data_IF_744433080874
#
_entry.id   IF_744433080874
#
_cell.length_a   1.000
_cell.length_b   1.000
_cell.length_c   1.000
_cell.angle_alpha   90.00
_cell.angle_beta   90.00
_cell.angle_gamma   90.00
#
_symmetry.space_group_name_H-M   'P 1'
#
loop_
_entity.id
_entity.type
_entity.pdbx_description
1 polymer ?
#
# COMPACT_ATOMS: atom_id res chain seq x y z
N UNK A 1 -17.57 -26.82 -0.83
CA UNK A 1 -17.29 -26.80 -2.53
C UNK A 1 -17.71 -26.25 -3.42
N UNK A 2 -17.12 -25.13 -3.81
CA UNK A 2 -18.28 -23.91 -4.54
C UNK A 2 -18.30 -24.59 -5.96
N UNK A 3 -19.63 -25.31 -6.37
CA UNK A 3 -19.89 -25.43 -7.87
C UNK A 3 -19.76 -24.20 -8.66
N UNK A 4 -18.52 -24.22 -9.70
CA UNK A 4 -18.86 -23.24 -11.13
C UNK A 4 -20.07 -22.35 -10.90
N UNK A 5 -21.66 -22.46 -11.16
CA UNK A 5 -22.31 -21.86 -11.17
C UNK A 5 -22.45 -20.40 -9.44
N UNK A 6 -22.04 -21.27 -8.45
CA UNK A 6 -21.57 -20.39 -6.95
C UNK A 6 -20.27 -19.46 -7.39
N UNK A 7 -19.57 -20.13 -7.96
CA UNK A 7 -18.53 -18.73 -8.11
C UNK A 7 -18.62 -17.62 -8.79
N UNK A 8 -19.14 -17.78 -9.79
CA UNK A 8 -20.17 -16.91 -10.81
C UNK A 8 -20.42 -16.02 -10.02
N UNK A 9 -21.69 -16.44 -9.33
CA UNK A 9 -22.63 -15.31 -8.58
C UNK A 9 -21.76 -14.71 -7.45
N UNK A 10 -20.84 -15.36 -6.69
CA UNK A 10 -19.96 -14.28 -6.07
C UNK A 10 -18.87 -13.42 -6.94
N UNK A 11 -18.22 -13.49 -8.00
CA UNK A 11 -17.60 -12.67 -8.56
C UNK A 11 -18.72 -11.52 -8.90
N UNK A 12 -19.69 -11.92 -9.64
CA UNK A 12 -20.67 -10.62 -10.22
C UNK A 12 -20.68 -9.75 -9.01
N UNK A 13 -21.28 -10.41 -8.06
CA UNK A 13 -21.31 -10.00 -6.59
C UNK A 13 -20.29 -9.18 -6.10
N UNK A 14 -19.04 -9.39 -5.71
CA UNK A 14 -17.99 -8.74 -5.97
C UNK A 14 -17.58 -7.82 -6.96
N UNK A 15 -17.64 -7.59 -8.53
CA UNK A 15 -17.55 -6.73 -9.36
C UNK A 15 -18.68 -5.45 -9.32
N UNK A 16 -20.06 -5.99 -8.96
CA UNK A 16 -20.58 -4.72 -8.75
C UNK A 16 -20.63 -4.04 -7.47
N UNK A 17 -19.83 -4.77 -6.39
CA UNK A 17 -19.51 -3.49 -4.72
C UNK A 17 -18.22 -3.14 -5.44
N UNK A 18 -17.40 -3.58 -5.77
CA UNK A 18 -16.22 -2.99 -6.15
C UNK A 18 -16.17 -2.13 -7.00
N UNK A 19 -16.71 -1.74 -8.46
CA UNK A 19 -17.46 -0.68 -9.43
C UNK A 19 -18.33 0.02 -8.55
N UNK A 20 -19.58 -0.19 -8.31
CA UNK A 20 -20.67 0.60 -7.41
C UNK A 20 -20.42 1.54 -6.50
N UNK A 21 -19.09 0.74 -5.24
CA UNK A 21 -18.55 1.50 -3.93
C UNK A 21 -17.67 2.52 -4.00
N UNK A 22 -16.80 1.87 -5.58
CA UNK A 22 -15.81 2.53 -5.77
C UNK A 22 -15.77 3.97 -6.46
N UNK A 23 -17.05 3.85 -7.36
CA UNK A 23 -17.60 5.13 -8.29
C UNK A 23 -18.77 6.19 -6.88
N UNK A 24 -19.01 5.60 -6.39
CA UNK A 24 -19.72 6.49 -4.78
C UNK A 24 -18.52 7.02 -4.13
N UNK A 25 -17.68 6.31 -3.55
CA UNK A 25 -16.19 6.48 -2.88
C UNK A 25 -15.63 7.75 -4.02
N UNK A 26 -15.71 7.73 -4.87
CA UNK A 26 -15.00 8.43 -5.87
C UNK A 26 -15.36 10.17 -5.90
N UNK A 27 -17.11 9.96 -5.81
CA UNK A 27 -17.70 11.04 -5.78
C UNK A 27 -17.55 11.54 -4.98
N UNK A 28 -17.90 11.21 -3.43
CA UNK A 28 -18.13 11.30 -2.61
C UNK A 28 -16.77 12.30 -1.71
N UNK A 29 -15.29 11.65 -2.50
CA UNK A 29 -13.87 12.38 -2.15
C UNK A 29 -14.02 13.37 -2.77
N UNK A 30 -14.57 13.79 -3.94
CA UNK A 30 -14.81 15.06 -4.21
C UNK A 30 -15.29 16.00 -4.19
N UNK A 31 -16.67 15.79 -3.65
CA UNK A 31 -17.31 16.28 -3.03
C UNK A 31 -17.30 17.09 -1.90
N UNK A 32 -16.17 16.29 -1.30
CA UNK A 32 -15.62 16.76 0.14
C UNK A 32 -14.54 17.56 -0.05
N UNK A 33 -13.82 17.09 -0.90
CA UNK A 33 -12.88 18.11 -1.70
C UNK A 33 -13.39 19.73 -2.04
N UNK A 34 -14.00 19.67 -2.99
CA UNK A 34 -15.22 20.64 -3.08
C UNK A 34 -15.51 21.46 -2.53
N UNK A 35 -16.02 21.07 -0.87
CA UNK A 35 -16.60 21.54 0.11
C UNK A 35 -15.62 22.58 1.32
N UNK A 36 -14.30 22.09 0.53
CA UNK A 36 -13.18 23.02 1.41
C UNK A 36 -12.52 21.41 2.17
N UNK A 37 -13.30 20.50 1.63
CA UNK A 37 -12.27 19.27 2.74
C UNK A 37 -10.72 19.49 2.18
N UNK A 38 -9.53 19.75 3.22
CA UNK A 38 -8.50 19.30 3.05
C UNK A 38 -7.56 18.25 3.23
N UNK A 39 -7.67 17.10 2.77
CA UNK A 39 -6.25 15.81 3.18
C UNK A 39 -4.96 16.76 4.25
N UNK A 40 -5.02 16.62 5.49
CA UNK A 40 -3.54 17.40 5.87
C UNK A 40 -2.55 16.42 6.53
N UNK A 41 -2.98 15.25 5.81
CA UNK A 41 -1.56 13.99 6.19
C UNK A 41 -0.58 14.10 4.99
N UNK A 42 0.39 14.91 5.60
CA UNK A 42 1.66 14.68 4.34
C UNK A 42 1.50 14.77 2.77
N UNK A 43 0.79 15.98 2.67
CA UNK A 43 0.89 15.95 1.08
C UNK A 43 2.45 16.81 0.39
N UNK A 44 2.73 17.71 1.30
CA UNK A 44 4.51 18.08 1.15
C UNK A 44 5.43 16.78 0.92
N UNK A 45 5.06 15.59 1.07
CA UNK A 45 5.94 14.50 0.63
C UNK A 45 5.47 13.81 -0.68
N UNK A 46 4.40 14.34 -1.53
CA UNK A 46 3.83 13.70 -3.16
C UNK A 46 4.86 14.25 -3.84
N UNK A 47 5.87 15.22 -3.68
CA UNK A 47 6.99 15.56 -4.61
C UNK A 47 7.21 14.69 -5.50
N UNK A 48 8.18 13.57 -5.47
CA UNK A 48 8.30 12.61 -5.82
C UNK A 48 6.94 11.74 -6.53
N UNK A 49 6.28 11.97 -6.34
CA UNK A 49 4.62 11.19 -7.13
C UNK A 49 4.66 12.31 -8.43
N UNK A 50 4.63 14.06 -8.08
CA UNK A 50 4.44 15.23 -9.12
C UNK A 50 5.41 15.00 -10.57
N UNK A 51 6.92 14.68 -9.60
CA UNK A 51 8.03 14.26 -10.80
C UNK A 51 7.89 12.71 -11.75
N UNK A 52 7.22 11.91 -10.51
CA UNK A 52 7.01 10.43 -11.94
C UNK A 52 5.65 11.19 -12.94
N UNK A 53 4.76 12.10 -12.60
CA UNK A 53 3.46 12.42 -13.41
C UNK A 53 4.00 13.40 -13.90
N UNK A 54 5.18 13.94 -14.13
CA UNK A 54 6.16 15.13 -15.09
C UNK A 54 6.67 13.87 -15.72
N UNK A 55 7.22 12.65 -15.86
CA UNK A 55 8.21 12.19 -16.88
C UNK A 55 9.27 12.09 -16.10
N UNK A 56 9.56 12.62 -14.96
CA UNK A 56 10.95 12.73 -14.65
C UNK A 56 12.05 11.81 -13.32
N UNK A 57 11.00 10.77 -13.48
CA UNK A 57 10.90 9.53 -12.24
C UNK A 57 10.75 9.94 -10.63
N UNK A 58 11.51 8.74 -9.73
CA UNK A 58 11.17 9.26 -8.69
C UNK A 58 12.50 9.78 -8.04
N UNK A 59 12.66 11.34 -8.12
CA UNK A 59 13.52 12.46 -7.43
C UNK A 59 12.87 13.46 -7.09
N UNK A 60 13.85 14.22 -6.29
CA UNK A 60 12.78 15.61 -5.78
C UNK A 60 13.97 16.10 -6.22
N UNK A 61 13.41 17.76 -5.95
CA UNK A 61 14.23 18.81 -5.88
C UNK A 61 15.78 19.07 -5.38
N UNK A 62 16.25 19.14 -5.44
CA UNK A 62 17.95 19.49 -5.08
C UNK A 62 18.04 21.51 -4.33
N UNK A 63 17.54 21.41 -3.56
CA UNK A 63 17.81 23.09 -3.13
C UNK A 63 16.13 23.51 -2.65
N UNK A 64 16.50 24.81 -3.23
CA UNK A 64 14.80 25.35 -2.72
C UNK A 64 13.45 24.68 -3.90
N UNK A 65 12.71 24.03 -3.34
CA UNK A 65 11.53 24.15 -4.34
C UNK A 65 11.32 25.28 -5.28
N UNK A 66 10.39 25.29 -6.34
CA UNK A 66 9.93 26.25 -7.09
C UNK A 66 8.33 26.85 -5.87
N UNK A 67 7.74 28.16 -5.95
CA UNK A 67 6.73 28.26 -5.30
C UNK A 67 5.28 27.66 -5.80
N UNK A 68 5.57 27.68 -7.36
CA UNK A 68 3.94 26.98 -7.91
C UNK A 68 3.93 25.09 -7.39
N UNK A 69 5.71 24.43 -7.27
CA UNK A 69 5.53 22.88 -6.55
C UNK A 69 4.61 23.26 -4.78
N UNK A 70 5.57 24.05 -4.18
CA UNK A 70 5.36 24.16 -2.98
C UNK A 70 3.70 24.60 -2.63
N UNK A 71 3.16 25.39 -3.26
CA UNK A 71 1.59 25.74 -2.92
C UNK A 71 0.72 24.54 -3.93
N UNK A 72 1.58 23.82 -4.76
CA UNK A 72 0.44 22.56 -5.26
C UNK A 72 0.61 21.74 -3.51
N UNK A 73 1.44 21.47 -3.79
CA UNK A 73 2.21 20.04 -2.33
C UNK A 73 0.81 21.00 -1.22
N UNK A 74 1.21 21.95 -0.90
CA UNK A 74 0.17 22.68 0.24
C UNK A 74 -1.09 22.39 0.01
N UNK A 75 -1.72 22.11 -1.11
CA UNK A 75 -2.82 21.84 -1.66
C UNK A 75 -3.12 23.23 -2.10
N UNK A 76 -2.47 24.67 -1.59
CA UNK A 76 -2.88 25.88 -2.03
C UNK A 76 -3.59 25.97 -3.55
N UNK A 77 -2.92 24.94 -4.26
CA UNK A 77 -3.39 24.65 -5.72
C UNK A 77 -3.52 23.59 -6.10
N UNK A 78 -5.00 23.66 -6.82
CA UNK A 78 -5.39 22.05 -7.07
C UNK A 78 -4.73 21.11 -8.22
N UNK A 79 -4.12 21.93 -9.87
CA UNK A 79 -3.66 21.57 -10.36
C UNK A 79 -2.13 21.82 -10.68
N UNK A 80 -1.11 21.16 -11.04
CA UNK A 80 0.43 21.68 -11.72
C UNK A 80 0.88 21.56 -12.68
N UNK A 81 1.35 22.46 -13.25
CA UNK A 81 1.82 21.91 -15.10
C UNK A 81 3.18 21.86 -14.65
N UNK A 82 3.70 20.40 -15.36
CA UNK A 82 5.08 20.12 -14.91
C UNK A 82 5.58 21.05 -16.32
N UNK A 83 5.83 22.21 -16.93
CA UNK A 83 6.21 22.92 -17.71
C UNK A 83 7.14 24.06 -16.34
N UNK A 84 6.66 24.23 -15.03
CA UNK A 84 7.68 24.76 -13.99
C UNK A 84 8.88 24.10 -13.36
N UNK A 85 8.35 22.78 -13.69
CA UNK A 85 9.65 21.52 -13.13
C UNK A 85 10.67 21.25 -14.46
N UNK A 86 10.51 21.94 -15.53
CA UNK A 86 11.60 22.06 -16.69
C UNK A 86 13.04 22.14 -16.07
N UNK A 87 13.27 23.29 -15.28
CA UNK A 87 14.93 23.28 -15.73
C UNK A 87 15.49 23.84 -13.76
N UNK A 88 14.93 22.65 -13.00
CA UNK A 88 14.93 22.51 -11.69
C UNK A 88 16.05 21.07 -11.52
N UNK A 89 17.03 21.38 -10.56
CA UNK A 89 17.86 20.39 -10.47
C UNK A 89 17.31 19.38 -9.58
N UNK A 90 17.40 17.76 -10.22
CA UNK A 90 17.31 17.03 -9.09
C UNK A 90 17.98 15.70 -8.56
N UNK A 91 17.45 15.37 -8.09
CA UNK A 91 18.38 14.29 -7.21
C UNK A 91 17.60 13.66 -6.35
N UNK A 92 18.24 12.30 -5.62
CA UNK A 92 17.84 11.22 -4.76
C UNK A 92 17.96 11.87 -3.10
N UNK A 93 18.97 12.44 -2.78
CA UNK A 93 19.47 12.62 -1.85
C UNK A 93 18.27 13.11 -0.44
N UNK A 94 17.45 13.46 -0.62
CA UNK A 94 16.15 13.57 0.02
C UNK A 94 14.99 12.79 0.06
N UNK A 95 15.04 11.87 -0.72
CA UNK A 95 13.75 10.90 -0.78
C UNK A 95 13.76 10.33 0.74
N UNK A 96 12.45 11.00 1.80
CA UNK A 96 12.34 10.64 3.24
C UNK A 96 11.46 9.32 3.10
N UNK A 97 10.66 9.98 1.97
CA UNK A 97 9.82 8.26 2.03
C UNK A 97 10.31 7.23 1.06
N UNK A 98 11.33 6.47 1.26
CA UNK A 98 11.83 5.84 0.11
C UNK A 98 11.04 4.68 0.28
N UNK A 99 10.08 4.32 1.77
CA UNK A 99 9.47 3.20 2.15
C UNK A 99 8.24 3.10 1.77
N UNK A 100 7.44 4.54 1.03
CA UNK A 100 6.47 4.82 0.30
C UNK A 100 6.47 4.42 -1.05
N UNK A 101 7.39 4.06 -1.77
CA UNK A 101 7.73 3.88 -3.26
C UNK A 101 6.60 4.00 -4.10
N UNK A 102 5.33 2.40 -3.38
CA UNK A 102 4.65 1.43 -4.61
C UNK A 102 3.32 3.02 -4.34
N UNK A 103 3.08 3.48 -3.15
CA UNK A 103 2.72 4.07 -3.01
C UNK A 103 2.89 6.05 -4.40
N UNK A 104 4.14 6.44 -3.86
CA UNK A 104 4.52 6.96 -4.95
C UNK A 104 3.92 6.88 -6.42
N UNK A 105 4.31 5.79 -6.93
CA UNK A 105 4.14 5.25 -7.90
C UNK A 105 2.98 4.98 -8.51
N UNK A 106 1.86 4.80 -7.75
CA UNK A 106 0.78 4.60 -8.30
C UNK A 106 0.01 6.09 -8.24
N UNK A 107 0.18 6.85 -7.27
CA UNK A 107 0.04 8.06 -7.60
C UNK A 107 0.79 8.99 -8.91
N UNK A 108 1.57 9.06 -9.04
CA UNK A 108 2.69 9.44 -10.23
C UNK A 108 2.32 9.11 -11.47
N UNK A 109 1.96 6.95 -11.59
CA UNK A 109 1.52 7.08 -12.82
C UNK A 109 -0.05 7.32 -13.02
N UNK A 110 -0.41 7.73 -12.12
CA UNK A 110 -1.95 7.91 -12.53
C UNK A 110 -2.06 9.53 -12.62
N UNK A 111 -1.26 10.18 -11.93
CA UNK A 111 -1.52 11.93 -12.69
C UNK A 111 -0.69 11.83 -13.90
N UNK A 112 0.38 10.69 -14.06
CA UNK A 112 0.73 10.89 -15.42
C UNK A 112 -0.07 10.38 -16.53
N UNK A 113 -1.03 9.95 -16.32
CA UNK A 113 -2.49 9.41 -17.01
C UNK A 113 -3.27 10.57 -16.95
N UNK A 114 -3.91 10.99 -16.30
CA UNK A 114 -4.90 11.88 -15.79
C UNK A 114 -4.66 13.28 -15.41
N UNK A 115 -3.61 13.87 -15.73
CA UNK A 115 -2.88 14.99 -15.37
C UNK A 115 -2.76 14.88 -13.84
N UNK A 116 -1.80 16.37 -13.36
CA UNK A 116 -1.38 16.75 -11.95
C UNK A 116 -2.37 17.19 -11.37
N UNK A 117 -3.04 17.03 -10.52
CA UNK A 117 -4.52 17.72 -9.73
C UNK A 117 -4.89 16.52 -8.87
N UNK A 118 -5.52 17.43 -7.61
CA UNK A 118 -5.87 17.00 -6.59
C UNK A 118 -7.41 16.57 -6.25
N UNK A 119 -7.78 17.18 -7.12
CA UNK A 119 -9.26 16.76 -7.36
C UNK A 119 -10.06 15.61 -8.65
N UNK A 120 -8.75 15.54 -9.24
CA UNK A 120 -8.72 14.78 -10.64
C UNK A 120 -8.29 13.03 -9.69
N UNK A 121 -7.82 13.12 -8.24
CA UNK A 121 -7.46 11.43 -7.87
C UNK A 121 -8.82 10.96 -7.29
N UNK A 122 -10.12 11.58 -7.51
CA UNK A 122 -11.23 10.98 -7.61
C UNK A 122 -11.32 9.17 -7.99
N UNK A 123 -11.27 9.00 -8.79
CA UNK A 123 -10.99 7.72 -9.29
C UNK A 123 -9.61 6.62 -8.79
N UNK A 124 -8.54 6.89 -7.83
CA UNK A 124 -8.03 6.26 -7.66
C UNK A 124 -8.47 6.43 -5.99
N UNK A 125 -8.74 6.96 -5.25
CA UNK A 125 -9.82 6.91 -4.20
C UNK A 125 -10.32 5.87 -4.17
N UNK A 126 -11.12 5.83 -5.41
CA UNK A 126 -12.48 4.83 -5.45
C UNK A 126 -12.01 3.56 -5.74
N UNK A 127 -10.81 3.22 -6.29
CA UNK A 127 -9.81 2.07 -6.66
C UNK A 127 -10.01 1.51 -5.55
N UNK A 128 -9.09 2.63 -5.13
CA UNK A 128 -8.70 1.48 -3.43
C UNK A 128 -10.16 1.24 -2.21
N UNK A 129 -11.08 2.32 -2.16
CA UNK A 129 -12.25 2.02 -1.63
C UNK A 129 -12.88 0.69 -2.00
N UNK A 130 -13.14 0.58 -3.75
CA UNK A 130 -14.27 -0.77 -3.99
C UNK A 130 -13.17 -1.93 -3.78
N UNK A 131 -11.72 -1.95 -4.29
CA UNK A 131 -10.95 -2.87 -4.03
C UNK A 131 -11.34 -3.68 -2.14
N UNK A 132 -11.41 -2.68 -1.14
CA UNK A 132 -11.34 -2.81 0.03
C UNK A 132 -12.66 -3.26 0.47
N UNK A 133 -13.91 -3.05 -0.49
CA UNK A 133 -15.22 -3.45 0.23
C UNK A 133 -15.34 -5.10 -0.94
N UNK A 134 -14.39 -5.30 -1.96
CA UNK A 134 -14.62 -6.78 -2.62
C UNK A 134 -14.10 -7.40 -1.84
N UNK A 135 -13.08 -7.10 -1.12
CA UNK A 135 -12.14 -7.97 -0.07
C UNK A 135 -13.01 -8.36 1.13
N UNK A 136 -13.35 -7.18 1.40
CA UNK A 136 -14.77 -7.55 2.74
C UNK A 136 -15.26 -8.40 2.53
N UNK A 137 -15.97 -8.11 1.60
CA UNK A 137 -17.32 -9.05 0.96
C UNK A 137 -16.51 -10.81 1.13
N UNK A 138 -15.32 -11.22 0.74
CA UNK A 138 -14.66 -12.00 0.65
C UNK A 138 -14.65 -12.74 1.66
N UNK A 139 -13.90 -11.78 2.59
CA UNK A 139 -13.84 -12.54 3.65
C UNK A 139 -15.10 -12.88 5.05
N UNK A 140 -16.13 -11.69 4.77
CA UNK A 140 -17.49 -12.18 5.26
C UNK A 140 -18.24 -13.33 4.44
N UNK A 141 -18.04 -13.77 3.42
CA UNK A 141 -18.52 -14.89 2.87
C UNK A 141 -17.21 -16.21 3.24
N UNK A 142 -16.31 -16.31 3.80
CA UNK A 142 -15.75 -17.11 4.84
C UNK A 142 -16.40 -18.02 5.75
N UNK A 143 -17.07 -17.19 6.27
CA UNK A 143 -18.49 -17.57 7.58
C UNK A 143 -19.92 -17.66 7.09
N UNK A 144 -19.77 -16.62 6.56
CA UNK A 144 -21.68 -16.21 6.25
C UNK A 144 -21.93 -16.46 5.09
N UNK A 145 -23.32 -16.58 4.70
CA UNK A 145 -24.50 -16.72 3.57
C UNK A 145 -24.27 -15.45 2.97
N UNK A 146 -24.52 -15.32 1.39
CA UNK A 146 -24.13 -14.52 0.19
C UNK A 146 -24.74 -12.84 0.60
N UNK A 147 -26.20 -13.06 1.48
CA UNK A 147 -27.32 -11.90 1.30
C UNK A 147 -26.74 -11.10 2.58
N UNK A 148 -26.41 -11.98 3.56
CA UNK A 148 -25.43 -11.15 4.88
C UNK A 148 -24.45 -10.82 4.43
N UNK A 149 -23.69 -11.19 4.12
CA UNK A 149 -22.05 -10.43 3.51
C UNK A 149 -22.22 -9.27 2.87
N UNK A 150 -23.31 -9.26 2.07
CA UNK A 150 -23.40 -7.87 0.90
C UNK A 150 -24.25 -7.12 2.26
N UNK A 151 -24.77 -7.35 2.93
CA UNK A 151 -25.15 -6.13 3.87
C UNK A 151 -24.16 -5.78 4.84
N UNK A 152 -23.28 -6.82 5.31
CA UNK A 152 -22.09 -6.31 6.01
C UNK A 152 -20.77 -5.60 5.33
N UNK A 153 -21.07 -5.80 3.86
CA UNK A 153 -20.24 -5.38 2.98
C UNK A 153 -20.70 -3.80 2.43
N UNK A 154 -21.97 -3.55 2.46
CA UNK A 154 -22.39 -2.50 2.19
C UNK A 154 -22.89 -1.40 3.93
N UNK A 155 -23.03 -2.02 4.65
CA UNK A 155 -22.93 -0.92 5.99
C UNK A 155 -21.58 -0.46 6.38
N UNK A 156 -20.79 -1.62 5.88
CA UNK A 156 -19.14 -1.00 6.13
C UNK A 156 -18.73 0.14 5.14
N UNK A 157 -19.36 -0.26 4.25
CA UNK A 157 -18.73 1.21 2.77
C UNK A 157 -19.59 2.16 3.31
N UNK A 158 -20.95 2.74 4.17
CA UNK A 158 -21.89 3.70 4.14
C UNK A 158 -21.25 4.38 5.84
N UNK A 159 -19.75 3.37 6.24
CA UNK A 159 -19.71 3.57 7.68
C UNK A 159 -18.62 4.72 8.09
N UNK A 160 -19.07 6.05 8.67
CA UNK A 160 -18.25 7.05 8.91
C UNK A 160 -17.54 7.15 8.92
N UNK A 161 -16.42 6.31 9.48
CA UNK A 161 -15.22 5.91 10.06
C UNK A 161 -14.53 5.36 9.06
N UNK A 162 -14.77 5.28 8.07
CA UNK A 162 -14.29 4.44 6.42
C UNK A 162 -13.94 5.73 5.77
N UNK A 163 -15.54 6.51 5.60
CA UNK A 163 -15.75 7.94 5.02
C UNK A 163 -14.74 8.96 5.32
N UNK A 164 -15.04 9.05 6.69
CA UNK A 164 -13.41 10.21 7.07
C UNK A 164 -12.29 9.57 6.60
N UNK A 165 -11.52 8.58 6.59
CA UNK A 165 -10.55 8.36 6.15
C UNK A 165 -10.20 8.23 4.32
N UNK A 166 -11.22 7.84 4.20
CA UNK A 166 -11.15 7.70 2.76
C UNK A 166 -10.63 9.02 2.10
N UNK A 167 -10.43 10.29 2.39
CA UNK A 167 -9.49 11.78 1.52
C UNK A 167 -7.91 11.41 1.85
N UNK A 168 -7.70 10.94 3.06
CA UNK A 168 -6.18 10.65 3.40
C UNK A 168 -5.83 9.61 2.81
N UNK A 169 -5.33 9.34 1.47
CA UNK A 169 -5.28 8.35 0.69
C UNK A 169 -3.46 7.81 1.09
N UNK A 170 -2.75 7.88 1.72
CA UNK A 170 -2.00 7.49 1.89
C UNK A 170 -2.16 6.72 2.98
N UNK A 171 -2.72 7.12 3.93
CA UNK A 171 -3.64 6.46 5.54
C UNK A 171 -4.46 5.29 5.14
N UNK A 172 -5.19 5.43 3.81
CA UNK A 172 -6.80 4.33 3.71
C UNK A 172 -5.93 3.54 2.64
N UNK A 173 -4.41 3.78 1.78
CA UNK A 173 -4.29 2.82 0.90
C UNK A 173 -3.86 1.43 1.40
N UNK A 174 -3.59 1.53 2.23
CA UNK A 174 -2.91 0.29 2.83
C UNK A 174 -4.43 -0.83 3.35
N UNK A 175 -6.17 -0.09 3.17
CA UNK A 175 -6.85 -1.00 3.74
C UNK A 175 -7.21 -2.11 2.44
N UNK A 176 -7.14 -2.14 1.99
CA UNK A 176 -7.22 -3.60 0.75
C UNK A 176 -6.01 -4.70 0.95
N UNK A 177 -4.90 -3.71 1.02
CA UNK A 177 -4.04 -4.85 1.48
C UNK A 177 -3.81 -5.88 2.45
N UNK A 178 -4.49 -4.80 3.92
CA UNK A 178 -4.84 -5.12 5.58
C UNK A 178 -5.56 -6.23 5.08
N UNK A 179 -6.68 -5.78 4.69
CA UNK A 179 -7.93 -7.20 4.56
C UNK A 179 -7.28 -8.08 3.27
N UNK A 180 -6.91 -7.92 2.51
CA UNK A 180 -6.10 -9.00 1.71
C UNK A 180 -5.58 -10.32 2.27
N UNK A 181 -4.19 -9.71 3.26
CA UNK A 181 -4.27 -10.32 4.19
C UNK A 181 -4.88 -10.94 5.22
N UNK A 182 -5.82 -10.70 5.84
CA UNK A 182 -6.59 -11.02 6.65
C UNK A 182 -7.19 -12.14 5.90
N UNK A 183 -7.49 -11.99 4.56
CA UNK A 183 -8.09 -13.20 3.86
C UNK A 183 -7.71 -14.41 3.64
N UNK A 184 -6.41 -14.04 3.19
CA UNK A 184 -5.34 -15.19 2.62
C UNK A 184 -5.25 -16.07 4.33
N UNK A 185 -5.07 -15.30 5.46
CA UNK A 185 -5.14 -16.15 6.70
C UNK A 185 -6.60 -16.83 7.19
N UNK A 186 -7.59 -16.49 6.23
CA UNK A 186 -8.70 -17.46 6.95
C UNK A 186 -9.40 -18.06 5.98
N UNK A 187 -8.61 -17.73 4.56
CA UNK A 187 -8.22 -19.19 3.56
C UNK A 187 -7.25 -20.49 4.19
N UNK A 188 -6.16 -20.00 4.77
CA UNK A 188 -5.42 -21.23 5.54
C UNK A 188 -6.12 -21.62 6.36
N UNK A 189 -6.72 -21.03 6.97
CA UNK A 189 -7.55 -21.92 8.23
C UNK A 189 -9.02 -22.70 7.80
N UNK A 190 -9.86 -21.98 6.43
CA UNK A 190 -10.81 -22.50 6.63
C UNK A 190 -10.80 -23.88 5.66
N UNK A 191 -9.61 -24.02 4.62
CA UNK A 191 -9.50 -25.06 3.51
C UNK A 191 -8.92 -25.84 3.94
N UNK A 192 -9.66 -27.01 3.46
CA UNK A 192 -8.13 -28.69 3.84
C UNK A 192 -7.14 -28.10 3.41
N UNK A 193 -6.27 -28.95 4.22
CA UNK A 193 -4.54 -29.08 4.09
C UNK A 193 -4.24 -29.77 3.05
N UNK A 194 -4.54 -28.75 1.54
CA UNK A 194 -3.37 -29.24 1.02
C UNK A 194 -2.24 -28.72 0.41
N UNK A 195 -0.90 -29.65 0.03
CA UNK A 195 0.32 -28.97 0.11
C UNK A 195 -0.07 -27.72 -0.26
N UNK A 196 0.45 -27.85 -1.96
CA UNK A 196 0.02 -26.99 -3.05
C UNK A 196 -0.67 -25.10 -2.70
N UNK A 197 -1.93 -25.76 -2.24
CA UNK A 197 -2.95 -24.86 -1.64
C UNK A 197 -2.40 -23.84 -0.75
N UNK A 198 -2.05 -24.52 0.34
CA UNK A 198 -0.90 -23.79 1.73
C UNK A 198 0.49 -23.08 1.05
N UNK A 199 1.44 -23.57 0.19
CA UNK A 199 2.28 -23.16 -0.57
C UNK A 199 1.76 -21.76 -0.92
N UNK A 200 1.06 -22.24 -2.19
CA UNK A 200 0.86 -20.83 -2.99
C UNK A 200 0.00 -19.68 -2.07
N UNK A 201 -1.09 -20.11 -0.87
CA UNK A 201 -1.63 -19.13 -0.11
C UNK A 201 -0.29 -18.48 0.73
N UNK A 202 0.73 -19.08 1.25
CA UNK A 202 1.76 -18.33 1.73
C UNK A 202 2.82 -17.24 1.18
N UNK A 203 3.15 -17.71 -0.19
CA UNK A 203 3.86 -17.09 -1.54
C UNK A 203 2.69 -16.15 -1.48
N UNK A 204 0.95 -16.26 -1.96
CA UNK A 204 0.84 -14.96 -1.83
C UNK A 204 0.42 -13.87 -0.70
N UNK A 205 0.10 -14.43 0.40
CA UNK A 205 0.57 -13.65 1.68
C UNK A 205 1.80 -12.74 1.40
N UNK A 206 2.76 -13.20 1.37
CA UNK A 206 4.12 -12.78 1.39
C UNK A 206 4.33 -11.80 -0.05
N UNK A 207 4.03 -11.75 -1.08
CA UNK A 207 3.49 -10.95 -2.08
C UNK A 207 2.87 -9.69 -1.86
N UNK A 208 1.66 -9.90 -1.04
CA UNK A 208 0.94 -8.76 -0.85
C UNK A 208 1.53 -7.97 0.18
N UNK A 209 2.10 -8.80 1.06
CA UNK A 209 2.53 -8.11 2.59
C UNK A 209 3.91 -7.28 1.64
N UNK A 210 4.36 -7.81 0.58
CA UNK A 210 5.54 -7.12 0.24
C UNK A 210 5.37 -5.70 -0.72
N UNK A 211 4.25 -5.75 -1.48
CA UNK A 211 3.27 -4.59 -2.23
C UNK A 211 2.80 -3.72 -0.78
N UNK A 212 2.40 -4.21 0.32
CA UNK A 212 1.65 -3.73 1.61
C UNK A 212 2.90 -2.70 1.84
N UNK A 213 4.07 -3.12 2.21
CA UNK A 213 4.76 -2.76 2.64
C UNK A 213 5.81 -1.81 1.82
N UNK A 214 5.76 -1.46 0.98
CA UNK A 214 6.26 -0.59 0.17
C UNK A 214 4.91 0.82 -0.16
N UNK A 215 3.90 0.72 0.22
CA UNK A 215 2.81 1.75 0.89
C UNK A 215 3.14 1.89 1.75
N UNK A 216 3.18 0.94 3.17
CA UNK A 216 3.64 1.81 4.07
C UNK A 216 4.47 0.51 5.08
N UNK A 217 5.28 1.11 5.45
CA UNK A 217 5.99 0.10 7.26
C UNK A 217 5.09 -0.54 8.03
N UNK A 218 4.06 -0.11 8.77
CA UNK A 218 3.55 -1.04 9.64
C UNK A 218 2.72 -2.29 9.16
N UNK A 219 3.07 -2.58 8.14
CA UNK A 219 2.51 -3.94 7.07
C UNK A 219 3.51 -4.80 8.16
N UNK A 220 4.61 -4.62 8.73
CA UNK A 220 5.92 -5.67 9.07
C UNK A 220 5.10 -6.31 10.75
N UNK A 221 4.19 -5.55 11.04
CA UNK A 221 3.36 -5.86 12.40
C UNK A 221 2.81 -7.44 11.91
N UNK A 222 2.42 -7.20 10.63
CA UNK A 222 1.37 -8.50 10.51
C UNK A 222 2.43 -9.88 10.07
N UNK A 223 3.96 -10.03 10.15
CA UNK A 223 4.61 -10.99 10.08
C UNK A 223 4.34 -12.17 10.55
N UNK A 224 4.26 -11.98 12.52
CA UNK A 224 4.03 -12.80 13.47
C UNK A 224 2.42 -13.73 12.96
N UNK A 225 2.27 -13.17 12.59
CA UNK A 225 0.07 -13.16 12.58
C UNK A 225 0.45 -14.44 11.45
N UNK A 226 1.15 -14.18 10.41
CA UNK A 226 1.12 -15.79 9.51
C UNK A 226 2.07 -16.94 9.81
N UNK A 227 3.23 -16.99 10.66
CA UNK A 227 4.08 -17.64 11.25
C UNK A 227 3.02 -18.59 12.41
N UNK A 228 2.46 -17.68 13.38
CA UNK A 228 1.45 -18.05 14.11
C UNK A 228 0.32 -19.11 13.56
N UNK A 229 -0.79 -18.63 12.23
CA UNK A 229 -1.23 -18.95 11.49
C UNK A 229 -1.01 -20.54 11.02
N UNK A 230 0.18 -20.40 10.41
CA UNK A 230 0.62 -21.85 9.71
C UNK A 230 1.05 -22.87 11.00
N UNK A 231 2.17 -22.17 12.04
CA UNK A 231 2.15 -23.11 13.22
C UNK A 231 0.92 -23.32 14.12
N UNK A 232 0.32 -22.69 14.14
CA UNK A 232 -0.68 -23.46 15.65
C UNK A 232 -1.96 -23.46 14.74
N UNK A 233 -2.96 -22.88 13.88
CA UNK A 233 -4.09 -22.56 13.38
C UNK A 233 -4.00 -23.83 12.12
N UNK A 234 -2.84 -24.44 11.78
CA UNK A 234 -3.37 -25.15 10.45
C UNK A 234 -3.36 -26.61 10.64
N UNK A 235 -4.20 -27.73 10.18
CA UNK A 235 -4.87 -28.86 9.96
C UNK A 235 -3.42 -29.79 11.28
N UNK A 236 -3.80 -30.48 12.14
CA UNK A 236 -2.48 -31.04 13.01
C UNK A 236 -2.04 -30.67 14.08
N UNK A 237 -2.33 -29.10 14.05
CA UNK A 237 -1.35 -28.49 15.65
C UNK A 237 0.16 -28.59 15.36
N UNK A 238 0.58 -28.06 16.31
CA UNK A 238 2.01 -27.72 16.63
C UNK A 238 2.67 -29.16 15.76
N UNK A 239 2.77 -30.03 15.86
CA UNK A 239 3.90 -31.08 15.35
C UNK A 239 3.62 -31.98 14.10
N UNK A 240 2.49 -31.53 13.21
CA UNK A 240 2.29 -32.30 12.15
C UNK A 240 2.41 -31.43 10.99
N UNK A 241 2.68 -32.49 10.10
CA UNK A 241 3.53 -31.40 8.52
C UNK A 241 4.41 -30.36 9.01
N UNK A 242 5.29 -30.58 9.60
CA UNK A 242 6.73 -29.52 9.74
C UNK A 242 6.91 -29.03 8.46
N UNK A 243 7.50 -30.05 8.06
CA UNK A 243 8.35 -29.67 6.60
C UNK A 243 7.34 -28.58 5.81
N UNK A 244 6.19 -28.91 5.94
CA UNK A 244 5.05 -28.38 5.00
C UNK A 244 5.17 -26.49 5.44
N UNK A 245 5.03 -26.55 6.92
CA UNK A 245 4.90 -25.68 7.45
C UNK A 245 6.21 -24.56 7.22
N UNK A 246 7.54 -25.25 7.90
CA UNK A 246 9.08 -24.61 7.67
C UNK A 246 8.77 -24.35 6.05
N UNK A 247 8.31 -25.13 4.88
CA UNK A 247 8.75 -24.57 3.56
C UNK A 247 7.33 -23.73 2.97
N UNK A 248 6.52 -23.32 3.60
CA UNK A 248 5.12 -22.47 3.66
C UNK A 248 5.96 -21.16 4.40
N UNK A 249 6.40 -20.91 5.58
CA UNK A 249 7.22 -20.20 5.71
C UNK A 249 8.20 -19.62 5.32
N UNK A 250 8.90 -20.20 5.27
CA UNK A 250 10.04 -20.08 4.06
C UNK A 250 10.28 -19.44 2.40
N UNK A 251 8.96 -20.03 1.79
CA UNK A 251 8.16 -19.54 1.08
C UNK A 251 7.69 -18.17 1.22
N UNK A 252 6.73 -18.00 1.90
CA UNK A 252 6.75 -16.75 2.12
C UNK A 252 7.48 -15.63 2.40
N UNK A 253 8.17 -16.08 3.12
CA UNK A 253 9.57 -15.11 3.36
C UNK A 253 10.42 -14.92 2.28
N UNK A 254 10.17 -15.64 1.22
CA UNK A 254 11.82 -15.53 0.21
C UNK A 254 10.26 -14.51 -0.82
N UNK A 255 9.22 -14.89 -0.99
CA UNK A 255 8.36 -13.99 -1.87
C UNK A 255 7.68 -12.70 -1.06
N UNK A 256 8.12 -12.53 -0.22
CA UNK A 256 8.25 -10.97 0.52
C UNK A 256 9.36 -10.17 0.66
N UNK A 257 10.41 -11.11 0.44
CA UNK A 257 11.83 -10.40 0.20
C UNK A 257 12.10 -9.99 -1.02
N UNK A 258 11.73 -10.88 -2.23
CA UNK A 258 11.50 -10.26 -3.29
C UNK A 258 10.75 -9.44 -4.12
N UNK A 259 9.61 -9.26 -2.89
CA UNK A 259 8.50 -8.03 -3.60
C UNK A 259 9.19 -6.89 -2.67
N UNK A 260 9.72 -6.95 -1.42
CA UNK A 260 9.83 -5.35 -1.16
C UNK A 260 11.47 -5.18 -1.52
N UNK A 261 12.33 -5.88 -2.29
CA UNK A 261 13.43 -5.71 -2.40
C UNK A 261 13.93 -4.03 -2.67
N UNK A 262 13.23 -3.85 -4.12
CA UNK A 262 13.42 -2.25 -4.45
C UNK A 262 12.94 -1.27 -2.99
N UNK A 263 11.95 -1.52 -2.17
CA UNK A 263 12.45 -0.50 -0.53
C UNK A 263 13.16 -1.15 0.21
N UNK A 264 13.74 -1.87 0.44
CA UNK A 264 14.72 -2.22 1.28
C UNK A 264 16.28 -1.81 0.68
N UNK A 265 16.40 -1.70 -0.60
CA UNK A 265 17.74 -1.77 -0.99
C UNK A 265 17.83 0.02 -1.10
N UNK A 266 16.74 0.40 -1.62
CA UNK A 266 17.21 2.00 -1.50
C UNK A 266 17.19 2.53 0.42
N UNK A 267 16.58 1.88 1.09
CA UNK A 267 16.82 2.30 2.75
C UNK A 267 18.48 1.96 3.20
N UNK A 268 18.64 0.81 2.76
CA UNK A 268 20.21 0.18 3.09
C UNK A 268 21.16 1.04 2.54
N UNK A 269 21.11 1.55 1.15
CA UNK A 269 22.19 2.27 0.83
C UNK A 269 22.41 3.73 0.91
N UNK A 270 21.19 3.92 1.73
CA UNK A 270 21.23 5.27 2.60
C UNK A 270 21.77 5.35 4.64
N UNK A 271 21.21 3.64 4.62
CA UNK A 271 21.87 3.25 6.12
C UNK A 271 23.46 3.33 6.31
N UNK A 272 24.47 2.87 4.76
CA UNK A 272 25.65 3.19 4.25
C UNK A 272 26.48 4.53 4.76
N UNK A 273 25.68 5.58 3.90
CA UNK A 273 26.26 6.67 3.82
C UNK A 273 26.52 7.53 5.27
N UNK A 274 25.72 7.66 6.27
CA UNK A 274 25.77 8.04 7.75
C UNK A 274 26.83 7.43 8.45
N UNK A 275 26.88 6.15 8.35
CA UNK A 275 28.05 5.42 8.84
C UNK A 275 29.49 5.66 8.34
N UNK A 276 29.79 5.57 6.97
CA UNK A 276 31.22 6.22 6.50
C UNK A 276 31.06 7.98 6.75
N UNK A 277 30.09 8.84 6.78
CA UNK A 277 30.28 10.24 7.66
C UNK A 277 30.60 10.26 8.91
N UNK A 278 30.09 9.30 9.69
CA UNK A 278 30.48 9.54 11.41
C UNK A 278 31.90 8.94 10.73
N UNK A 279 32.42 8.08 10.37
CA UNK A 279 33.72 7.11 10.77
C UNK A 279 34.68 8.23 10.03
N UNK A 280 34.31 8.71 9.00
CA UNK A 280 35.19 10.23 8.39
C UNK A 280 35.41 11.05 9.01
N UNK A 281 34.27 11.56 9.76
CA UNK A 281 34.39 12.45 10.69
C UNK A 281 35.08 12.32 12.40
N UNK A 282 35.17 11.04 12.68
CA UNK A 282 35.83 10.57 13.96
C UNK A 282 36.99 10.47 13.33
N UNK A 283 37.38 10.32 12.09
CA UNK A 283 39.21 10.30 11.45
C UNK A 283 39.53 11.26 11.63
N UNK A 284 39.28 12.20 11.07
CA UNK A 284 39.50 14.10 11.17
C UNK A 284 39.45 14.67 12.57
N UNK A 285 38.91 13.82 13.63
CA UNK A 285 38.92 14.84 14.99
C UNK A 285 40.33 14.48 15.83
N UNK A 286 40.43 12.77 15.69
CA UNK A 286 41.72 12.12 16.19
C UNK A 286 43.36 12.78 15.68
N UNK A 287 43.09 13.56 14.35
CA UNK A 287 44.30 14.20 13.96
C UNK A 287 44.51 15.21 13.72
N UNK A 288 43.37 15.69 15.22
CA UNK A 288 43.66 17.56 15.71
C UNK A 288 43.76 17.66 17.12
N UNK A 289 44.58 16.89 17.59
CA UNK A 289 45.76 16.77 19.06
C UNK A 289 46.63 17.35 18.89
N UNK A 290 47.49 18.68 19.14
CA UNK A 290 48.54 18.68 18.74
C UNK A 290 49.33 18.14 20.14
N UNK A 291 50.58 17.94 20.47
CA UNK A 291 50.88 17.23 21.68
C UNK A 291 51.22 18.35 22.71
#
# INVERSE_FOLDING_TARGET
MLTSRTLWIDLLIVAVLCSGTGVWAARFANRWMAQGGQPLFYQSYFEPAVMIGCGRGLVVTEGQRSQSLEDFLQQRRDTFDCRDVVNVTVGRKQLFQQTWIYLLHSVGWFWRAAGVSWSGMGPLYGGFFGLTMAIAYAIFRLGIGRAVAVLCTVGLAISTTQLFNLPHLRDYAKAPFTLALVFVLGLLVTMPVRRWTVLALSAAYGVILGIGYGFRTDFLATLPAVVITLSVFLDGGLTRNLKLKVAATLLFLASFLVVSWPVSFQVYEKGRLPMAHCAARASIAVRREPP
#
